data_IF_456436366947
#
_entry.id   IF_456436366947
#
_cell.length_a   1.000
_cell.length_b   1.000
_cell.length_c   1.000
_cell.angle_alpha   90.00
_cell.angle_beta   90.00
_cell.angle_gamma   90.00
#
_symmetry.space_group_name_H-M   'P 1'
#
loop_
_entity.id
_entity.type
_entity.pdbx_description
1 polymer ?
#
# COMPACT_ATOMS: atom_id res chain seq x y z
N UNK A 1 -18.92 -11.70 -6.09
CA UNK A 1 -18.93 -10.19 -5.61
C UNK A 1 -17.48 -9.52 -5.10
N UNK A 2 -17.35 -8.86 -5.71
CA UNK A 2 -15.65 -8.06 -4.91
C UNK A 2 -16.07 -7.40 -3.77
N UNK A 3 -14.90 -7.84 -2.79
CA UNK A 3 -15.07 -7.12 -1.57
C UNK A 3 -13.65 -6.52 -1.27
N UNK A 4 -13.35 -5.59 -0.56
CA UNK A 4 -12.39 -5.13 -0.12
C UNK A 4 -11.26 -5.68 0.58
N UNK A 5 -11.94 -6.53 1.18
CA UNK A 5 -11.22 -7.74 2.11
C UNK A 5 -10.55 -8.91 1.28
N UNK A 6 -10.84 -9.09 0.15
CA UNK A 6 -10.41 -9.74 -1.02
C UNK A 6 -8.89 -9.68 -1.00
N UNK A 7 -8.23 -10.90 -0.76
CA UNK A 7 -6.57 -10.89 -1.19
C UNK A 7 -5.88 -10.10 -2.43
N UNK A 8 -6.58 -10.30 -3.46
CA UNK A 8 -6.41 -8.95 -4.56
C UNK A 8 -6.21 -7.35 -4.13
N UNK A 9 -6.45 -7.39 -3.23
CA UNK A 9 -6.46 -6.16 -2.72
C UNK A 9 -5.39 -5.34 -1.61
N UNK A 10 -5.06 -6.78 -0.92
CA UNK A 10 -4.22 -6.50 0.08
C UNK A 10 -2.55 -6.77 0.11
N UNK A 11 -1.22 -5.49 0.66
CA UNK A 11 -0.04 -5.62 1.01
C UNK A 11 0.47 -6.80 1.00
N UNK A 12 1.27 -7.41 0.67
CA UNK A 12 2.02 -9.01 1.29
C UNK A 12 3.12 -8.61 2.56
N UNK A 13 3.32 -7.50 2.40
CA UNK A 13 4.20 -7.36 3.86
C UNK A 13 3.20 -7.00 5.16
N UNK A 14 1.75 -6.14 5.00
CA UNK A 14 1.18 -5.99 6.02
C UNK A 14 -0.16 -6.71 6.39
N UNK A 15 -0.47 -7.67 5.46
CA UNK A 15 -2.08 -8.07 5.17
C UNK A 15 -2.98 -7.56 5.61
N UNK A 16 -3.06 -6.56 4.80
CA UNK A 16 -4.01 -5.47 4.99
C UNK A 16 -4.26 -4.88 3.41
N UNK A 17 -5.37 -3.99 3.64
CA UNK A 17 -5.87 -3.60 2.40
C UNK A 17 -4.58 -2.36 1.74
N UNK A 18 -4.45 -1.93 0.32
CA UNK A 18 -3.24 -0.96 0.32
C UNK A 18 -4.01 -0.06 0.92
N UNK A 19 -2.62 0.91 1.09
CA UNK A 19 -2.66 2.59 1.40
C UNK A 19 -1.47 2.97 0.40
N UNK A 20 -2.08 3.99 -0.09
CA UNK A 20 -1.33 4.42 -1.05
C UNK A 20 0.05 3.24 -2.34
N UNK A 21 -0.83 2.32 -2.89
CA UNK A 21 -0.16 1.46 -3.49
C UNK A 21 1.11 1.87 -4.18
N UNK A 22 1.83 1.51 -3.97
CA UNK A 22 3.37 1.45 -4.69
C UNK A 22 3.71 0.00 -5.59
N UNK A 23 3.43 0.51 -7.10
CA UNK A 23 4.41 -0.81 -8.17
C UNK A 23 5.56 -0.86 -7.93
N UNK A 24 6.52 -1.52 -8.09
CA UNK A 24 7.15 -2.32 -8.71
C UNK A 24 7.99 -2.23 -10.02
N UNK A 25 9.22 -2.41 -10.50
CA UNK A 25 9.40 -2.71 -11.98
C UNK A 25 9.25 -4.49 -11.89
N UNK A 26 9.04 -5.30 -11.09
CA UNK A 26 9.22 -6.60 -11.03
C UNK A 26 7.52 -6.73 -11.01
N UNK A 27 6.54 -5.76 -11.02
CA UNK A 27 5.30 -5.94 -11.08
C UNK A 27 4.91 -6.37 -9.77
N UNK A 28 5.33 -6.53 -8.70
CA UNK A 28 4.52 -6.87 -7.31
C UNK A 28 4.10 -5.38 -6.74
N UNK A 29 3.27 -5.39 -6.06
CA UNK A 29 2.51 -4.17 -5.42
C UNK A 29 2.68 -4.29 -3.67
N UNK A 30 2.88 -2.69 -3.34
CA UNK A 30 2.77 -3.09 -1.68
C UNK A 30 2.27 -1.57 -0.94
N UNK A 31 1.75 -1.70 0.00
CA UNK A 31 1.69 0.18 0.26
C UNK A 31 2.89 0.90 0.90
N UNK A 32 2.76 2.21 0.65
CA UNK A 32 4.08 3.02 0.35
C UNK A 32 4.86 2.83 1.21
N UNK A 33 3.96 3.18 2.89
CA UNK A 33 5.38 2.59 3.95
C UNK A 33 5.23 1.34 4.51
N UNK A 34 4.67 0.55 3.90
CA UNK A 34 5.47 -0.44 4.23
C UNK A 34 7.22 -1.00 3.18
N UNK A 35 6.60 -0.63 1.80
CA UNK A 35 7.81 -0.69 1.40
C UNK A 35 9.02 0.43 1.22
N UNK A 36 8.64 1.53 1.57
CA UNK A 36 9.81 2.37 2.15
C UNK A 36 10.25 1.99 3.53
N UNK A 37 10.22 1.42 4.62
CA UNK A 37 10.42 0.96 5.55
C UNK A 37 11.58 -0.28 5.34
N UNK A 38 11.14 -1.67 4.06
CA UNK A 38 11.46 -2.68 3.92
C UNK A 38 12.96 -2.10 3.22
N UNK A 39 13.03 -1.07 1.86
CA UNK A 39 14.25 -0.49 1.38
C UNK A 39 15.17 -0.01 2.44
N UNK A 40 14.94 0.65 3.36
CA UNK A 40 16.20 0.97 4.30
C UNK A 40 17.38 0.25 4.50
N UNK A 41 16.76 -1.57 4.81
CA UNK A 41 17.34 -1.98 4.58
C UNK A 41 17.88 -3.22 3.90
N UNK A 42 16.96 -3.14 2.60
CA UNK A 42 17.22 -4.00 1.49
C UNK A 42 16.56 -3.63 -0.16
N UNK A 43 17.27 -3.83 -0.48
CA UNK A 43 16.98 -3.20 -2.05
C UNK A 43 16.24 -4.16 -3.66
N UNK A 44 15.62 -5.88 -2.87
CA UNK A 44 15.26 -6.36 -3.12
C UNK A 44 13.83 -6.86 -2.97
N UNK A 45 13.31 -7.05 -3.85
CA UNK A 45 11.38 -7.07 -3.73
C UNK A 45 11.27 -7.95 -2.59
N UNK A 46 10.54 -7.43 -2.01
CA UNK A 46 9.79 -8.78 -0.18
C UNK A 46 9.44 -10.30 -0.91
N UNK A 47 8.53 -10.21 -2.59
CA UNK A 47 7.90 -11.42 -2.76
C UNK A 47 8.99 -12.41 -3.84
N UNK A 48 9.78 -11.12 -5.02
CA UNK A 48 10.42 -12.31 -5.79
C UNK A 48 11.93 -12.20 -5.62
N UNK A 49 12.39 -11.26 -5.06
CA UNK A 49 14.13 -11.46 -5.02
C UNK A 49 14.53 -9.98 -5.91
N UNK A 50 13.73 -9.85 -6.78
CA UNK A 50 14.24 -9.01 -8.04
C UNK A 50 14.99 -7.60 -7.16
N UNK A 51 15.71 -7.07 -7.74
CA UNK A 51 16.44 -5.59 -7.14
C UNK A 51 15.42 -4.14 -7.78
N UNK A 52 15.22 -3.55 -6.51
CA UNK A 52 14.00 -2.95 -7.06
C UNK A 52 14.96 -1.74 -7.26
N UNK A 53 14.52 -1.41 -9.03
CA UNK A 53 14.76 0.00 -9.60
C UNK A 53 14.14 1.14 -9.65
N UNK A 54 13.03 1.08 -10.15
CA UNK A 54 11.54 1.88 -10.15
C UNK A 54 10.37 1.93 -9.51
N UNK A 55 10.36 2.62 -8.63
CA UNK A 55 8.79 2.63 -7.75
C UNK A 55 7.63 3.57 -8.51
N UNK A 56 6.75 3.08 -8.84
CA UNK A 56 5.59 4.14 -9.12
C UNK A 56 4.27 4.00 -8.42
N UNK A 57 3.16 4.93 -8.32
CA UNK A 57 2.16 4.59 -7.35
C UNK A 57 1.13 4.40 -7.93
N UNK A 58 0.37 3.10 -7.85
CA UNK A 58 -0.96 2.50 -8.49
C UNK A 58 -2.03 3.29 -8.09
N UNK A 59 -1.94 4.44 -9.46
CA UNK A 59 -3.36 5.21 -8.88
C UNK A 59 -4.33 4.56 -9.29
N UNK A 60 -4.82 3.96 -10.05
CA UNK A 60 -5.93 2.74 -10.49
C UNK A 60 -6.22 1.81 -9.90
N UNK A 61 -5.29 1.34 -8.99
CA UNK A 61 -5.31 0.26 -7.83
C UNK A 61 -6.28 1.32 -6.44
N UNK A 62 -5.60 2.66 -6.26
CA UNK A 62 -5.88 3.34 -5.06
C UNK A 62 -7.53 4.12 -5.49
N UNK A 63 -7.39 4.63 -6.46
CA UNK A 63 -9.06 5.36 -6.98
C UNK A 63 -9.93 3.88 -7.06
N UNK A 64 -9.31 2.91 -7.57
CA UNK A 64 -10.73 1.65 -7.04
C UNK A 64 -10.62 1.43 -5.82
N UNK A 65 -10.04 1.20 -4.99
CA UNK A 65 -10.42 1.03 -3.39
C UNK A 65 -10.93 1.81 -2.51
N UNK A 66 -10.72 3.12 -3.35
CA UNK A 66 -11.30 4.38 -2.66
C UNK A 66 -12.92 4.26 -3.17
N UNK A 67 -13.35 4.20 -4.63
CA UNK A 67 -14.60 3.99 -4.85
C UNK A 67 -15.40 2.35 -4.43
N UNK A 68 -14.82 1.81 -4.00
CA UNK A 68 -15.34 0.56 -3.57
C UNK A 68 -15.46 0.82 -1.87
N UNK A 69 -14.85 1.32 -1.30
CA UNK A 69 -15.16 2.13 -0.31
C UNK A 69 -16.02 2.43 0.32
N UNK A 70 -16.48 3.57 -0.80
CA UNK A 70 -17.68 4.29 -0.66
C UNK A 70 -19.04 3.94 -0.30
N UNK A 71 -18.94 2.64 -2.09
CA UNK A 71 -20.05 2.26 -2.11
C UNK A 71 -20.47 0.75 -1.48
N UNK A 72 -19.78 0.24 -0.49
CA UNK A 72 -19.47 -0.25 0.71
C UNK A 72 -21.01 0.05 1.94
N UNK A 73 -21.86 -1.03 2.38
CA UNK A 73 -23.19 -0.22 3.23
C UNK A 73 -22.63 -0.62 4.79
N UNK A 74 -21.34 -1.31 4.77
CA UNK A 74 -20.98 -1.82 6.48
C UNK A 74 -20.05 -0.67 6.61
N UNK A 75 -20.50 0.27 7.64
CA UNK A 75 -19.89 1.34 8.23
C UNK A 75 -18.46 0.64 9.28
N UNK A 76 -18.80 -1.03 9.67
CA UNK A 76 -17.30 -1.34 10.13
C UNK A 76 -16.23 -1.31 8.92
N UNK A 77 -16.46 -2.10 7.67
CA UNK A 77 -15.43 -1.45 6.93
C UNK A 77 -15.21 -0.44 6.69
N UNK A 78 -15.81 0.66 6.17
CA UNK A 78 -15.51 2.04 6.47
C UNK A 78 -14.54 2.49 7.30
N UNK A 79 -14.98 2.43 8.62
CA UNK A 79 -14.31 2.82 9.79
C UNK A 79 -13.03 2.31 10.42
N UNK A 80 -12.55 0.93 9.55
CA UNK A 80 -11.21 0.11 9.87
C UNK A 80 -10.34 0.32 8.08
N UNK A 81 -10.58 0.61 7.87
CA UNK A 81 -10.17 1.81 6.66
C UNK A 81 -9.81 2.94 6.76
N UNK A 82 -10.17 3.70 7.20
CA UNK A 82 -10.03 5.32 7.94
C UNK A 82 -8.78 4.97 8.74
N UNK A 83 -9.36 4.28 9.95
CA UNK A 83 -8.45 4.12 11.02
C UNK A 83 -6.74 3.83 10.44
N UNK A 84 -7.10 2.92 9.68
CA UNK A 84 -5.76 2.41 9.01
C UNK A 84 -4.85 3.45 8.04
N UNK A 85 -5.70 4.02 6.94
CA UNK A 85 -5.43 5.42 6.61
C UNK A 85 -4.86 6.40 7.52
N UNK A 86 -5.33 6.61 8.64
CA UNK A 86 -5.11 7.60 9.63
C UNK A 86 -3.43 7.48 10.54
N UNK A 87 -3.76 6.04 10.81
CA UNK A 87 -2.78 5.19 11.53
C UNK A 87 -0.96 5.42 10.35
N UNK A 88 -1.64 5.20 9.10
CA UNK A 88 -0.24 5.68 8.04
C UNK A 88 0.09 6.74 8.15
N UNK A 89 -0.73 7.53 8.13
CA UNK A 89 -0.34 9.16 7.65
C UNK A 89 0.42 9.39 8.86
N UNK A 90 0.24 9.22 10.11
CA UNK A 90 0.65 8.81 11.79
C UNK A 90 2.02 8.25 11.55
N UNK A 91 2.43 7.29 11.13
CA UNK A 91 3.91 6.72 10.84
C UNK A 91 4.60 7.44 9.82
N UNK A 92 4.19 7.68 8.66
CA UNK A 92 5.39 8.38 7.83
C UNK A 92 5.23 9.99 8.49
N UNK A 93 4.76 10.47 8.97
CA UNK A 93 5.18 12.18 9.75
C UNK A 93 5.82 11.78 10.74
N UNK A 94 6.17 11.01 11.37
CA UNK A 94 7.53 10.60 12.37
C UNK A 94 8.49 9.71 11.65
N UNK A 95 8.47 9.19 10.18
CA UNK A 95 9.60 8.54 9.66
C UNK A 95 10.09 9.89 8.98
N UNK A 96 11.60 9.64 8.88
CA UNK A 96 12.63 10.81 8.10
C UNK A 96 13.14 10.40 7.09
N UNK A 97 11.82 9.81 6.35
CA UNK A 97 12.58 8.55 4.83
C UNK A 97 11.78 9.70 3.72
N UNK A 98 13.39 10.73 3.56
CA UNK A 98 13.62 11.66 2.16
C UNK A 98 13.13 10.68 1.48
N UNK A 99 12.08 11.05 0.57
CA UNK A 99 11.59 10.29 -0.71
C UNK A 99 12.29 11.35 -2.02
N UNK A 100 13.66 11.79 -2.06
CA UNK A 100 14.30 12.01 -3.16
C UNK A 100 14.60 10.74 -4.08
N UNK A 101 14.01 10.01 -4.16
CA UNK A 101 14.70 9.22 -5.65
C UNK A 101 13.39 9.54 -6.97
N UNK A 102 13.08 9.66 -7.39
CA UNK A 102 12.18 9.76 -9.12
C UNK A 102 13.44 10.63 -10.27
#
# INVERSE_FOLDING_TARGET
>A
MMRLDDEDYKCLICVRVFIRPILLDCSHMFCELCIDRWIVNNQNCPTCDNSIVKRAYCLSIDNFIKRMKEKMSEDKVKKKFNKLEESRAEDKSKSKIDNDFF
#
